data_IF_592619023458
#
_entry.id   IF_592619023458
#
_cell.length_a   1.000
_cell.length_b   1.000
_cell.length_c   1.000
_cell.angle_alpha   90.00
_cell.angle_beta   90.00
_cell.angle_gamma   90.00
#
_symmetry.space_group_name_H-M   'P 1'
#
loop_
_entity.id
_entity.type
_entity.pdbx_description
1 polymer ?
#
# COMPACT_ATOMS: atom_id res chain seq x y z
N UNK A 1 14.74 17.41 -14.82
CA UNK A 1 15.77 18.30 -13.64
C UNK A 1 14.60 19.03 -12.89
N UNK A 2 13.59 19.07 -12.84
CA UNK A 2 12.25 19.73 -11.90
C UNK A 2 12.24 18.71 -10.53
N UNK A 3 11.81 17.53 -11.29
CA UNK A 3 11.70 16.43 -10.39
C UNK A 3 12.81 15.96 -9.32
N UNK A 4 14.25 16.16 -9.79
CA UNK A 4 15.26 16.00 -8.72
C UNK A 4 15.72 17.10 -8.12
N UNK A 5 15.35 18.25 -8.37
CA UNK A 5 15.12 19.42 -7.81
C UNK A 5 14.49 19.49 -6.37
N UNK A 6 13.20 19.01 -6.65
CA UNK A 6 11.81 19.26 -6.08
C UNK A 6 12.68 18.07 -4.63
N UNK A 7 13.04 17.02 -5.06
CA UNK A 7 13.25 15.76 -4.24
C UNK A 7 14.44 16.01 -3.13
N UNK A 8 14.94 16.93 -3.99
CA UNK A 8 16.47 17.58 -3.08
C UNK A 8 15.85 18.66 -2.16
N UNK A 9 15.20 19.57 -2.42
CA UNK A 9 14.90 20.74 -2.44
C UNK A 9 13.89 20.71 -1.21
N UNK A 10 12.75 20.56 -1.60
CA UNK A 10 11.40 20.55 -0.72
C UNK A 10 11.35 19.92 0.63
N UNK A 11 11.08 20.36 1.14
CA UNK A 11 10.95 19.88 3.02
C UNK A 11 9.70 18.66 2.85
N UNK A 12 10.12 17.71 3.07
CA UNK A 12 9.59 16.31 3.42
C UNK A 12 8.27 16.77 4.66
N UNK A 13 6.80 16.74 3.72
CA UNK A 13 5.69 16.69 4.80
C UNK A 13 5.67 15.49 5.97
N UNK A 14 5.64 16.17 7.08
CA UNK A 14 5.43 15.33 8.36
C UNK A 14 4.60 14.66 8.47
N UNK A 15 3.64 14.98 7.76
CA UNK A 15 2.16 14.35 7.81
C UNK A 15 1.29 12.80 6.48
N UNK A 16 0.93 12.01 7.37
CA UNK A 16 0.54 11.52 6.09
C UNK A 16 -1.10 12.48 5.57
N UNK A 17 -1.41 13.48 6.01
CA UNK A 17 -2.50 14.31 5.34
C UNK A 17 -2.01 15.73 4.62
N UNK A 18 -1.51 15.40 3.47
CA UNK A 18 -1.29 16.43 2.29
C UNK A 18 -2.08 17.64 2.12
N UNK A 19 -3.35 17.58 2.73
CA UNK A 19 -4.10 18.74 2.70
C UNK A 19 -4.58 19.69 3.96
N UNK A 20 -3.11 19.55 4.48
CA UNK A 20 -3.10 20.88 5.96
C UNK A 20 -3.82 20.51 7.10
N UNK A 21 -4.64 18.98 7.05
CA UNK A 21 -5.32 18.83 7.98
C UNK A 21 -6.61 18.46 7.40
N UNK A 22 -7.22 18.84 6.18
CA UNK A 22 -8.53 18.67 5.25
C UNK A 22 -8.77 17.91 5.02
N UNK A 23 -7.78 17.00 5.34
CA UNK A 23 -8.44 15.60 4.52
C UNK A 23 -9.42 14.47 5.33
N UNK A 24 -10.28 13.87 4.52
CA UNK A 24 -11.80 13.72 4.62
C UNK A 24 -11.96 12.13 5.16
N UNK A 25 -11.55 11.45 4.29
CA UNK A 25 -11.03 9.79 4.00
C UNK A 25 -9.94 9.18 4.59
N UNK A 26 -10.12 8.14 4.56
CA UNK A 26 -9.40 6.98 5.85
C UNK A 26 -7.73 7.02 5.20
N UNK A 27 -7.61 7.08 4.11
CA UNK A 27 -6.11 7.06 3.48
C UNK A 27 -5.66 8.27 3.96
N UNK A 28 -6.16 9.87 4.03
CA UNK A 28 -5.02 10.86 4.89
C UNK A 28 -4.82 10.12 6.38
N UNK A 29 -5.67 9.71 6.86
CA UNK A 29 -4.78 9.10 8.33
C UNK A 29 -3.82 8.56 8.86
N UNK A 30 -3.12 8.06 7.55
CA UNK A 30 -2.35 7.09 7.85
C UNK A 30 -1.23 7.99 8.94
N UNK A 31 -0.23 7.32 9.64
CA UNK A 31 0.80 8.44 10.26
C UNK A 31 2.10 9.09 9.79
N UNK A 32 1.86 8.22 8.37
CA UNK A 32 2.82 8.50 7.50
C UNK A 32 2.21 8.70 6.17
N UNK A 33 3.16 9.49 5.16
CA UNK A 33 2.71 9.71 3.81
C UNK A 33 2.89 8.70 2.82
N UNK A 34 3.76 7.85 3.48
CA UNK A 34 4.09 5.98 3.24
C UNK A 34 3.31 5.30 4.49
N UNK A 35 2.14 4.86 4.29
CA UNK A 35 1.62 4.06 4.45
C UNK A 35 2.52 2.60 5.23
N UNK A 36 2.46 2.03 5.77
CA UNK A 36 3.28 0.48 5.99
C UNK A 36 2.61 -0.57 5.15
N UNK A 37 3.05 -1.74 5.18
CA UNK A 37 2.54 -2.64 3.60
C UNK A 37 1.30 -2.91 4.37
N UNK A 38 0.89 -2.94 5.06
CA UNK A 38 -0.22 -3.31 5.91
C UNK A 38 -1.50 -2.20 6.02
N UNK A 39 -1.38 -1.06 5.66
CA UNK A 39 -1.86 0.23 5.70
C UNK A 39 -2.59 0.90 7.09
N UNK A 40 -3.14 -0.18 7.83
CA UNK A 40 -3.83 0.24 9.04
C UNK A 40 -3.46 -1.02 10.04
N UNK A 41 -2.57 -0.36 11.21
CA UNK A 41 -2.48 -1.65 12.52
C UNK A 41 -3.58 -1.99 12.83
N UNK A 42 -4.78 -1.38 13.07
CA UNK A 42 -5.98 -1.27 13.62
C UNK A 42 -6.90 -1.13 12.45
N UNK A 43 -7.97 -2.11 12.22
CA UNK A 43 -8.87 -1.80 11.23
C UNK A 43 -9.72 -0.33 11.74
N UNK A 44 -10.20 0.51 11.24
CA UNK A 44 -11.07 1.56 11.66
C UNK A 44 -11.99 1.27 11.64
N UNK A 45 -12.82 1.57 12.67
CA UNK A 45 -14.89 1.47 12.18
C UNK A 45 -15.10 2.85 11.85
N UNK A 46 -15.60 2.38 10.82
CA UNK A 46 -16.20 2.99 9.78
C UNK A 46 -17.84 3.83 10.05
N UNK A 47 -18.60 4.32 10.27
CA UNK A 47 -19.66 5.27 10.63
C UNK A 47 -20.26 5.65 9.28
N UNK A 48 -19.68 6.32 8.63
CA UNK A 48 -20.04 7.50 7.72
C UNK A 48 -18.71 7.48 6.32
N UNK A 49 -19.10 8.17 5.42
CA UNK A 49 -18.75 8.20 4.09
C UNK A 49 -17.03 9.55 4.66
N UNK A 50 -17.29 10.58 5.36
CA UNK A 50 -16.27 10.96 5.63
C UNK A 50 -15.87 10.42 7.03
N UNK A 51 -15.59 9.78 7.04
CA UNK A 51 -15.12 8.67 8.70
C UNK A 51 -13.81 9.51 9.11
N UNK A 52 -12.56 9.90 8.60
CA UNK A 52 -11.28 10.49 8.89
C UNK A 52 -12.09 12.14 9.64
N UNK A 53 -13.05 12.81 8.62
CA UNK A 53 -13.37 14.26 9.12
C UNK A 53 -14.65 13.58 10.55
N UNK A 54 -15.16 12.49 11.09
CA UNK A 54 -15.69 12.43 12.11
C UNK A 54 -14.86 11.44 12.90
N UNK A 55 -13.82 11.07 12.77
CA UNK A 55 -12.89 10.75 13.80
C UNK A 55 -11.93 12.09 14.41
N UNK A 56 -12.00 12.82 13.40
CA UNK A 56 -11.33 14.27 13.64
C UNK A 56 -11.84 14.89 14.97
N UNK A 57 -13.95 15.31 14.42
CA UNK A 57 -14.59 15.93 15.43
C UNK A 57 -14.60 15.58 16.42
N UNK A 58 -14.73 14.03 16.69
CA UNK A 58 -15.34 13.38 17.86
C UNK A 58 -14.35 13.20 19.03
N UNK A 59 -12.90 13.14 18.57
CA UNK A 59 -11.49 13.10 19.24
C UNK A 59 -11.24 11.64 19.22
N UNK A 60 -11.90 11.17 17.96
CA UNK A 60 -11.55 9.17 18.52
C UNK A 60 -10.17 8.86 17.51
N UNK A 61 -9.11 9.11 17.90
CA UNK A 61 -8.37 8.03 16.90
C UNK A 61 -8.16 6.89 17.28
N UNK A 62 -8.09 6.25 15.84
CA UNK A 62 -7.53 4.67 16.05
C UNK A 62 -5.84 4.55 16.71
N UNK A 63 -5.37 5.41 16.67
CA UNK A 63 -4.28 5.75 17.07
C UNK A 63 -3.64 5.56 18.72
N UNK A 64 -5.06 5.70 19.39
CA UNK A 64 -4.56 5.65 20.51
C UNK A 64 -4.72 3.98 21.36
N UNK A 65 -5.44 3.32 20.14
CA UNK A 65 -5.67 1.99 20.73
C UNK A 65 -4.50 1.16 20.40
N UNK A 66 -3.64 0.93 21.58
CA UNK A 66 -2.47 0.05 21.40
C UNK A 66 -2.51 -1.70 21.14
N UNK A 67 -3.63 -2.13 21.15
CA UNK A 67 -4.31 -3.80 21.12
C UNK A 67 -3.74 -4.05 19.98
N UNK A 68 -2.71 -4.24 19.29
CA UNK A 68 -2.30 -4.89 18.09
C UNK A 68 -2.40 -6.39 18.44
N UNK A 69 -3.09 -7.14 16.44
CA UNK A 69 -2.73 -8.00 16.76
C UNK A 69 -2.31 -8.67 15.33
N UNK A 70 -1.96 -10.22 15.49
CA UNK A 70 -1.39 -10.55 14.02
C UNK A 70 -1.94 -10.37 12.65
N UNK A 71 -1.78 -9.86 11.95
CA UNK A 71 -1.63 -8.99 10.22
C UNK A 71 -0.90 -10.59 9.60
N UNK A 72 -2.55 -11.08 8.86
CA UNK A 72 -2.09 -11.80 7.66
C UNK A 72 -2.03 -11.33 6.35
N UNK A 73 -0.73 -11.09 5.92
CA UNK A 73 -0.58 -11.03 4.52
C UNK A 73 -0.36 -11.66 3.30
N UNK A 74 -1.20 -11.48 2.23
CA UNK A 74 -0.97 -12.35 1.19
C UNK A 74 1.00 -12.61 0.92
N UNK A 75 1.59 -13.99 -0.09
CA UNK A 75 2.51 -13.56 -0.97
C UNK A 75 2.78 -12.45 -1.93
N UNK A 76 3.48 -13.09 -2.07
CA UNK A 76 3.93 -11.77 -3.60
C UNK A 76 3.83 -13.61 -4.78
N UNK A 77 2.83 -13.31 -5.71
CA UNK A 77 3.00 -14.11 -6.72
C UNK A 77 3.40 -13.79 -7.93
N UNK A 78 4.41 -14.41 -9.03
CA UNK A 78 4.55 -14.51 -9.83
C UNK A 78 4.32 -14.70 -11.41
N UNK A 79 2.52 -14.83 -10.87
CA UNK A 79 1.48 -15.08 -11.82
C UNK A 79 1.96 -14.14 -12.77
N UNK A 80 1.43 -13.25 -12.38
CA UNK A 80 1.36 -11.56 -12.99
C UNK A 80 2.05 -11.20 -14.06
N UNK A 81 3.03 -12.19 -13.69
CA UNK A 81 4.52 -11.54 -14.91
C UNK A 81 4.09 -12.65 -15.98
N UNK A 82 4.20 -14.03 -15.95
CA UNK A 82 4.21 -14.75 -16.67
C UNK A 82 3.12 -14.70 -17.52
N UNK A 83 2.07 -14.31 -17.08
CA UNK A 83 0.33 -14.19 -17.99
C UNK A 83 0.94 -12.79 -18.60
N UNK A 84 1.58 -11.58 -18.15
CA UNK A 84 1.84 -10.22 -19.07
C UNK A 84 2.57 -10.81 -20.07
N UNK A 85 4.03 -11.64 -19.77
CA UNK A 85 4.56 -12.02 -20.83
C UNK A 85 3.89 -12.87 -21.78
N UNK A 86 2.96 -13.45 -21.88
CA UNK A 86 2.85 -14.39 -22.53
C UNK A 86 1.95 -13.30 -23.55
N UNK A 87 0.97 -12.65 -22.98
CA UNK A 87 -0.58 -11.95 -23.19
C UNK A 87 0.30 -10.56 -24.57
N UNK A 88 1.71 -10.26 -23.98
CA UNK A 88 2.50 -9.34 -24.90
C UNK A 88 2.86 -9.80 -26.15
N UNK A 89 3.73 -11.39 -25.81
CA UNK A 89 4.22 -12.28 -27.08
C UNK A 89 2.97 -12.82 -28.04
N UNK A 90 2.34 -13.46 -27.40
CA UNK A 90 1.15 -13.52 -28.19
C UNK A 90 0.35 -12.57 -28.88
N UNK A 91 0.13 -11.19 -28.59
CA UNK A 91 -0.70 -9.89 -29.00
C UNK A 91 0.52 -9.66 -30.40
N UNK A 92 2.11 -9.65 -29.64
CA UNK A 92 3.00 -9.36 -30.73
C UNK A 92 2.88 -10.76 -32.58
N UNK A 93 2.35 -11.91 -31.92
CA UNK A 93 2.16 -13.21 -33.17
C UNK A 93 0.79 -12.93 -33.96
N UNK A 94 -0.19 -12.35 -33.04
CA UNK A 94 -1.31 -12.02 -33.57
C UNK A 94 -1.07 -10.77 -34.75
N UNK A 95 -0.72 -9.56 -34.26
CA UNK A 95 -0.36 -8.86 -35.70
C UNK A 95 0.16 -9.60 -37.00
N UNK A 96 1.49 -10.17 -36.48
CA UNK A 96 1.92 -11.08 -37.91
C UNK A 96 1.20 -12.02 -38.17
N UNK A 97 -0.35 -11.96 -37.74
CA UNK A 97 -1.42 -13.06 -38.55
C UNK A 97 -0.29 -14.67 -38.34
N UNK A 98 0.70 -14.93 -37.76
CA UNK A 98 1.30 -15.85 -36.89
C UNK A 98 0.24 -16.99 -35.91
N UNK A 99 -0.98 -17.46 -36.34
CA UNK A 99 -1.86 -18.49 -35.47
C UNK A 99 -1.50 -19.31 -34.14
N UNK A 100 -0.31 -20.10 -34.84
CA UNK A 100 -0.11 -21.49 -34.08
C UNK A 100 0.78 -20.59 -32.49
N UNK A 101 1.89 -19.76 -32.84
CA UNK A 101 2.60 -19.34 -31.52
C UNK A 101 1.71 -18.67 -30.48
N UNK A 102 0.56 -17.81 -31.19
CA UNK A 102 -0.28 -17.16 -30.50
C UNK A 102 -1.58 -18.30 -29.98
N UNK A 103 -2.08 -19.01 -30.31
CA UNK A 103 -2.30 -20.59 -29.89
C UNK A 103 -1.63 -21.26 -28.78
N UNK A 104 -0.30 -21.24 -28.94
CA UNK A 104 0.67 -21.20 -27.47
C UNK A 104 0.76 -20.67 -26.77
N UNK A 105 0.75 -19.41 -26.79
CA UNK A 105 0.68 -17.86 -25.76
C UNK A 105 -0.84 -18.00 -24.85
N UNK A 106 -1.75 -18.33 -26.00
CA UNK A 106 -3.35 -18.29 -24.97
C UNK A 106 -2.92 -19.57 -24.52
N UNK A 107 -2.70 -20.84 -24.62
CA UNK A 107 -2.14 -22.19 -24.05
C UNK A 107 -1.58 -21.92 -22.33
N UNK A 108 -0.49 -20.86 -22.70
CA UNK A 108 0.29 -20.91 -21.72
C UNK A 108 -0.52 -19.65 -20.90
N UNK A 109 -1.02 -19.27 -21.08
CA UNK A 109 -1.75 -18.13 -20.27
C UNK A 109 -2.92 -18.99 -19.52
N UNK A 110 -3.73 -19.93 -19.84
CA UNK A 110 -4.54 -20.92 -19.67
C UNK A 110 -3.70 -21.84 -18.58
N UNK A 111 -2.35 -22.26 -18.91
CA UNK A 111 -1.85 -23.27 -18.03
C UNK A 111 -1.35 -22.58 -16.65
N UNK A 112 -0.62 -21.25 -16.67
CA UNK A 112 -0.57 -20.45 -15.62
C UNK A 112 -1.99 -20.39 -14.62
N UNK A 113 -2.80 -20.12 -15.11
CA UNK A 113 -3.71 -19.47 -14.23
C UNK A 113 -4.40 -21.49 -13.43
N UNK A 114 -4.41 -22.50 -14.39
CA UNK A 114 -4.37 -23.89 -13.79
C UNK A 114 -3.97 -23.89 -12.56
N UNK A 115 -2.32 -23.72 -13.20
CA UNK A 115 -1.09 -23.99 -11.95
C UNK A 115 -1.40 -23.08 -10.69
N UNK A 116 -1.76 -21.71 -10.70
CA UNK A 116 -2.26 -20.77 -9.45
C UNK A 116 -3.11 -21.31 -9.29
N UNK A 117 -4.56 -22.21 -9.44
CA UNK A 117 -5.87 -22.57 -8.84
C UNK A 117 -5.20 -23.44 -7.91
N UNK A 118 -3.86 -24.25 -8.27
CA UNK A 118 -3.32 -25.36 -7.24
C UNK A 118 -2.51 -25.31 -6.67
N UNK A 119 -1.98 -23.77 -6.80
CA UNK A 119 -1.18 -23.60 -5.48
C UNK A 119 -1.63 -22.98 -4.06
N UNK A 120 -1.41 -23.56 -3.03
CA UNK A 120 -2.25 -23.15 -1.42
C UNK A 120 -0.99 -22.59 -1.06
N UNK A 121 -1.61 -20.56 -1.60
CA UNK A 121 -0.84 -19.77 -0.76
C UNK A 121 -1.47 -19.33 0.91
N UNK A 122 -0.61 -19.65 1.46
CA UNK A 122 -1.10 -19.42 3.22
C UNK A 122 -0.54 -18.31 3.17
N UNK A 123 -0.03 -17.62 2.49
CA UNK A 123 0.41 -15.75 2.81
C UNK A 123 1.66 -16.21 4.12
N UNK A 124 1.98 -15.05 4.76
CA UNK A 124 2.38 -14.58 6.10
C UNK A 124 2.08 -14.03 6.95
N UNK A 125 2.22 -14.00 8.19
CA UNK A 125 1.81 -13.15 9.30
C UNK A 125 2.96 -12.04 9.74
N UNK A 126 2.84 -11.50 9.95
CA UNK A 126 3.16 -9.98 10.84
C UNK A 126 2.56 -10.20 12.44
N UNK A 127 3.72 -10.47 13.16
CA UNK A 127 3.59 -10.73 14.16
C UNK A 127 3.25 -9.13 15.04
N UNK A 128 2.05 -9.17 15.97
CA UNK A 128 1.72 -7.81 16.85
C UNK A 128 2.75 -7.04 17.43
N UNK A 129 3.98 -8.10 17.92
CA UNK A 129 5.25 -6.98 18.63
C UNK A 129 5.94 -6.23 17.03
N UNK A 130 5.73 -6.86 15.94
CA UNK A 130 6.72 -5.89 14.87
C UNK A 130 5.36 -5.11 14.78
N UNK A 131 4.32 -5.00 14.39
CA UNK A 131 3.72 -4.16 14.28
C UNK A 131 4.06 -2.78 15.16
N UNK A 132 3.51 -3.18 16.58
CA UNK A 132 3.62 -2.50 17.27
C UNK A 132 5.04 -1.64 17.25
N UNK A 133 6.16 -2.20 17.09
CA UNK A 133 7.41 -1.95 16.76
C UNK A 133 7.41 -0.66 15.95
N UNK A 134 6.95 -1.25 14.47
CA UNK A 134 6.90 -0.12 13.31
C UNK A 134 6.00 0.75 13.54
N UNK A 135 4.73 0.80 14.20
CA UNK A 135 3.72 2.25 14.52
C UNK A 135 4.70 3.47 15.70
N UNK A 136 5.42 2.52 16.58
CA UNK A 136 6.48 3.13 17.52
C UNK A 136 7.17 3.90 16.71
N UNK A 137 7.78 3.71 15.99
CA UNK A 137 9.09 4.17 14.74
C UNK A 137 8.39 5.56 13.96
N UNK A 138 7.18 5.33 13.20
CA UNK A 138 6.48 5.98 12.71
C UNK A 138 5.95 7.32 13.38
N UNK A 139 5.31 7.14 14.34
CA UNK A 139 5.22 8.01 15.97
C UNK A 139 6.61 9.26 15.85
N UNK A 140 7.57 8.50 16.30
CA UNK A 140 8.82 8.90 16.90
C UNK A 140 9.18 10.01 15.31
N UNK A 141 9.14 9.22 14.49
CA UNK A 141 9.76 10.11 13.14
C UNK A 141 8.75 11.68 12.99
N UNK A 142 7.09 11.17 13.20
CA UNK A 142 6.29 12.08 13.08
C UNK A 142 6.67 13.37 14.29
N UNK A 143 6.80 12.90 15.41
CA UNK A 143 7.31 14.04 16.58
C UNK A 143 8.34 14.69 15.96
N UNK A 144 9.36 13.90 15.85
CA UNK A 144 10.97 15.14 15.31
C UNK A 144 10.79 15.62 14.36
N UNK A 145 9.89 15.42 13.05
CA UNK A 145 9.60 16.06 11.89
C UNK A 145 8.84 17.65 12.09
N UNK A 146 7.70 17.32 13.10
CA UNK A 146 6.61 18.42 13.69
C UNK A 146 7.78 19.47 14.21
N UNK A 147 8.76 19.18 15.09
CA UNK A 147 9.16 19.75 15.90
C UNK A 147 10.63 20.48 15.09
N UNK A 148 10.93 19.57 14.29
CA UNK A 148 11.80 20.34 12.53
C UNK A 148 11.36 22.14 12.46
N UNK A 149 9.89 21.57 11.46
CA UNK A 149 9.11 22.53 11.28
C UNK A 149 8.83 23.45 12.01
N UNK A 150 8.37 23.03 13.53
CA UNK A 150 8.12 24.20 14.51
C UNK A 150 9.34 25.10 15.09
N UNK A 151 10.58 25.11 14.59
CA UNK A 151 11.81 25.14 14.86
C UNK A 151 11.74 26.39 13.48
N UNK A 152 11.38 26.56 12.51
CA UNK A 152 11.94 27.18 11.20
C UNK A 152 10.41 28.57 11.13
N UNK A 153 9.74 28.56 11.86
CA UNK A 153 8.32 29.69 11.97
C UNK A 153 8.37 30.47 13.35
#
# INVERSE_FOLDING_TARGET
ASIIYSHIKSPREATGDNWDGLGRTLEWSTASAIPPKYNFAITPDWNDYDTFVDMKEHGRHFLDNHNYKDIHMPNNTHTGVFMGIFMLVGGFFLIFESIIPFLICVAGIFGTMIYQSFVQDHGYHIPASEVAENEARLREARIKEREAVGHES
#
